data_IF_801434250077
#
_entry.id   IF_801434250077
#
_cell.length_a   1.000
_cell.length_b   1.000
_cell.length_c   1.000
_cell.angle_alpha   90.00
_cell.angle_beta   90.00
_cell.angle_gamma   90.00
#
_symmetry.space_group_name_H-M   'P 1'
#
loop_
_entity.id
_entity.type
_entity.pdbx_description
1 polymer ?
#
# COMPACT_ATOMS: atom_id res chain seq x y z
N UNK A 1 -1.65 -21.60 17.87
CA UNK A 1 -0.50 -20.86 16.70
C UNK A 1 -0.45 -22.06 15.60
N UNK A 2 -0.37 -23.33 15.78
CA UNK A 2 -0.38 -24.18 14.71
C UNK A 2 -1.32 -24.14 13.50
N UNK A 3 -2.51 -24.44 14.23
CA UNK A 3 -4.07 -24.49 13.32
C UNK A 3 -3.77 -22.78 12.67
N UNK A 4 -3.52 -22.05 12.93
CA UNK A 4 -3.81 -20.42 12.19
C UNK A 4 -2.45 -20.59 10.91
N UNK A 5 -1.61 -21.24 11.24
CA UNK A 5 0.01 -21.42 10.05
C UNK A 5 -0.67 -22.43 9.47
N UNK A 6 -1.52 -23.47 9.27
CA UNK A 6 -1.86 -24.49 8.70
C UNK A 6 -3.73 -23.78 7.67
N UNK A 7 -3.88 -22.90 8.18
CA UNK A 7 -4.68 -21.84 7.77
C UNK A 7 -4.33 -20.91 6.86
N UNK A 8 -3.15 -20.45 7.03
CA UNK A 8 -2.36 -19.41 5.90
C UNK A 8 -2.21 -20.10 4.82
N UNK A 9 -1.57 -21.28 5.11
CA UNK A 9 -0.68 -21.60 4.53
C UNK A 9 -1.93 -22.62 3.55
N UNK A 10 -2.88 -22.84 3.48
CA UNK A 10 -3.69 -23.58 2.77
C UNK A 10 -4.29 -22.17 1.87
N UNK A 11 -4.57 -21.42 2.79
CA UNK A 11 -5.42 -20.07 2.07
C UNK A 11 -4.17 -19.32 0.80
N UNK A 12 -2.82 -19.53 1.46
CA UNK A 12 -1.41 -18.94 -0.10
C UNK A 12 -1.84 -20.07 -1.18
N UNK A 13 -1.44 -21.41 -0.75
CA UNK A 13 -1.83 -22.24 -1.42
C UNK A 13 -2.91 -22.32 -2.85
N UNK A 14 -4.31 -21.92 -1.64
CA UNK A 14 -5.42 -21.60 -2.80
C UNK A 14 -5.47 -20.38 -3.66
N UNK A 15 -5.34 -19.39 -3.38
CA UNK A 15 -5.01 -17.95 -3.97
C UNK A 15 -4.05 -18.26 -4.96
N UNK A 16 -2.83 -18.96 -4.86
CA UNK A 16 -1.81 -19.08 -6.14
C UNK A 16 -2.56 -20.51 -6.99
N UNK A 17 -3.38 -20.72 -6.85
CA UNK A 17 -3.62 -21.77 -7.96
C UNK A 17 -4.79 -21.33 -8.66
N UNK A 18 -5.37 -19.95 -8.41
CA UNK A 18 -6.23 -19.07 -8.97
C UNK A 18 -5.41 -18.31 -10.26
N UNK A 19 -4.16 -18.31 -10.00
CA UNK A 19 -3.25 -17.43 -10.89
C UNK A 19 -3.24 -17.94 -12.71
N UNK A 20 -3.49 -16.69 -13.25
CA UNK A 20 -3.44 -16.73 -15.14
C UNK A 20 -2.58 -15.81 -15.61
N UNK A 21 -1.78 -16.29 -16.91
CA UNK A 21 -0.74 -15.37 -17.23
C UNK A 21 -1.59 -14.38 -17.56
N UNK A 22 -2.66 -14.01 -18.19
CA UNK A 22 -3.09 -12.92 -18.51
C UNK A 22 -3.31 -11.76 -17.91
N UNK A 23 -3.24 -12.14 -16.41
CA UNK A 23 -3.41 -10.85 -15.29
C UNK A 23 -2.45 -10.86 -14.54
N UNK A 24 -0.77 -11.72 -15.38
CA UNK A 24 0.21 -11.22 -14.16
C UNK A 24 0.75 -9.89 -14.50
N UNK A 25 0.77 -8.93 -15.53
CA UNK A 25 1.24 -7.93 -15.73
C UNK A 25 0.47 -7.46 -14.69
N UNK A 26 -1.30 -7.54 -14.53
CA UNK A 26 -2.07 -6.14 -13.79
C UNK A 26 -1.16 -6.80 -11.96
N UNK A 27 -1.17 -7.70 -11.66
CA UNK A 27 -0.99 -8.00 -10.34
C UNK A 27 0.39 -7.54 -10.12
N UNK A 28 1.56 -7.35 -11.20
CA UNK A 28 2.76 -7.29 -11.01
C UNK A 28 2.40 -5.40 -11.24
N UNK A 29 1.69 -4.86 -12.01
CA UNK A 29 1.50 -3.54 -11.42
C UNK A 29 0.84 -2.89 -10.36
N UNK A 30 0.06 -3.65 -10.33
CA UNK A 30 -0.77 -3.64 -8.83
C UNK A 30 0.46 -3.58 -7.20
N UNK A 31 0.77 -4.48 -7.24
CA UNK A 31 2.20 -4.86 -6.36
C UNK A 31 3.28 -3.59 -5.99
N UNK A 32 3.81 -3.41 -7.41
CA UNK A 32 4.88 -2.65 -7.75
C UNK A 32 4.72 -1.09 -7.12
N UNK A 33 5.96 -1.40 -6.13
CA UNK A 33 6.00 -0.09 -5.52
C UNK A 33 5.90 1.39 -6.23
N UNK A 34 6.13 1.64 -7.02
CA UNK A 34 6.09 3.20 -8.07
C UNK A 34 4.59 3.07 -7.90
N UNK A 35 4.04 2.50 -8.71
CA UNK A 35 2.02 2.35 -8.85
C UNK A 35 1.57 2.98 -7.22
N UNK A 36 2.08 2.82 -6.92
CA UNK A 36 1.62 3.14 -5.63
C UNK A 36 1.75 4.86 -4.89
N UNK A 37 2.89 4.96 -5.63
CA UNK A 37 3.59 6.76 -5.90
C UNK A 37 2.45 7.38 -6.80
N UNK A 38 2.26 7.27 -7.92
CA UNK A 38 1.67 7.40 -8.91
C UNK A 38 0.43 7.74 -8.27
N UNK A 39 -0.62 6.70 -7.62
CA UNK A 39 -2.15 6.92 -6.85
C UNK A 39 -1.57 8.07 -5.97
N UNK A 40 -0.51 7.81 -5.02
CA UNK A 40 -0.98 8.77 -3.89
C UNK A 40 -0.57 10.63 -4.25
N UNK A 41 0.28 10.41 -5.61
CA UNK A 41 0.26 11.61 -6.12
C UNK A 41 -0.80 12.27 -7.10
N UNK A 42 -1.64 11.64 -7.74
CA UNK A 42 -3.16 11.52 -8.25
C UNK A 42 -4.01 11.98 -7.19
N UNK A 43 -3.87 11.50 -5.71
CA UNK A 43 -5.05 11.83 -4.36
C UNK A 43 -4.50 13.42 -4.53
N UNK A 44 -2.89 13.48 -4.08
CA UNK A 44 -2.72 14.88 -3.37
C UNK A 44 -3.00 15.60 -4.46
N UNK A 45 -2.76 16.14 -5.75
CA UNK A 45 -3.08 16.56 -6.65
C UNK A 45 -4.22 16.80 -6.71
N UNK A 46 -5.61 15.85 -6.69
CA UNK A 46 -6.84 16.33 -6.69
C UNK A 46 -6.85 16.43 -5.49
N UNK A 47 -6.70 16.49 -4.28
CA UNK A 47 -7.37 17.27 -2.80
C UNK A 47 -6.34 18.89 -3.16
N UNK A 48 -5.28 18.90 -3.85
CA UNK A 48 -4.65 20.35 -4.27
C UNK A 48 -6.04 21.11 -5.10
N UNK A 49 -6.37 20.56 -5.89
CA UNK A 49 -7.02 21.09 -6.75
C UNK A 49 -8.39 21.46 -6.26
N UNK A 50 -8.94 20.30 -5.86
CA UNK A 50 -10.46 20.44 -5.11
C UNK A 50 -10.89 21.35 -3.92
N UNK A 51 -9.71 20.94 -3.01
CA UNK A 51 -9.89 22.14 -2.01
C UNK A 51 -8.74 23.10 -1.80
N UNK A 52 -7.49 23.06 -1.53
CA UNK A 52 -6.78 23.67 -1.61
C UNK A 52 -4.95 23.14 -1.59
N UNK A 53 -4.16 23.67 -2.34
CA UNK A 53 -2.51 23.45 -1.99
C UNK A 53 -1.75 23.46 -0.58
N UNK A 54 -2.70 24.34 0.26
CA UNK A 54 -2.34 24.10 1.82
C UNK A 54 -2.69 23.38 2.12
N UNK A 55 -4.17 22.63 2.53
CA UNK A 55 -4.37 21.72 2.57
C UNK A 55 -3.77 20.32 2.62
N UNK A 56 -3.64 20.09 0.89
CA UNK A 56 -2.61 18.91 0.66
C UNK A 56 -1.12 19.11 1.26
N UNK A 57 -0.72 20.26 1.35
CA UNK A 57 0.68 20.78 2.09
C UNK A 57 0.88 19.55 3.62
N UNK A 58 -0.51 19.90 4.19
CA UNK A 58 -1.01 19.54 5.54
C UNK A 58 -0.97 18.15 5.61
N UNK A 59 -1.85 17.63 4.59
CA UNK A 59 -2.16 16.44 4.28
C UNK A 59 -0.64 15.68 4.13
N UNK A 60 0.40 15.87 3.16
CA UNK A 60 1.58 15.45 3.07
C UNK A 60 2.27 15.48 4.30
N UNK A 61 2.39 16.43 5.12
CA UNK A 61 3.22 16.68 6.47
C UNK A 61 2.58 15.91 7.21
N UNK A 62 1.59 15.62 7.85
CA UNK A 62 1.03 14.77 8.72
C UNK A 62 1.32 13.04 8.25
N UNK A 63 0.89 12.72 6.70
CA UNK A 63 1.97 11.47 6.46
C UNK A 63 2.97 11.17 6.31
N UNK A 64 4.12 12.04 6.49
CA UNK A 64 5.16 12.05 6.38
C UNK A 64 5.68 11.64 8.18
N UNK A 65 5.00 12.61 9.03
CA UNK A 65 5.04 12.00 10.28
C UNK A 65 4.65 10.50 10.61
N UNK A 66 3.80 10.41 10.29
CA UNK A 66 2.93 9.43 10.78
C UNK A 66 4.21 7.61 9.94
N UNK A 67 5.19 8.07 8.61
CA UNK A 67 5.70 7.32 8.38
C UNK A 67 6.65 7.22 9.89
N UNK A 68 7.27 8.40 9.63
CA UNK A 68 8.47 8.40 10.96
C UNK A 68 8.03 7.80 11.87
N UNK A 69 7.26 8.17 12.76
CA UNK A 69 6.73 7.26 13.72
C UNK A 69 6.16 5.82 13.33
N UNK A 70 6.03 5.08 12.22
CA UNK A 70 5.48 3.92 12.63
C UNK A 70 7.17 3.37 12.08
N UNK A 71 8.35 3.85 11.48
CA UNK A 71 9.12 3.54 11.15
C UNK A 71 10.53 3.02 11.99
N UNK A 72 10.36 4.28 12.94
CA UNK A 72 10.56 4.64 14.38
C UNK A 72 10.11 3.78 15.75
N UNK A 73 9.14 3.30 15.81
CA UNK A 73 8.39 2.22 16.58
C UNK A 73 8.53 0.75 16.33
N UNK A 74 8.74 0.64 14.82
CA UNK A 74 8.92 -0.70 14.70
C UNK A 74 10.12 -0.99 14.87
N UNK A 75 11.07 -0.20 14.61
CA UNK A 75 12.67 -0.72 15.01
C UNK A 75 13.18 -0.26 16.59
N UNK A 76 11.80 -0.37 17.41
CA UNK A 76 11.73 -0.45 18.80
C UNK A 76 11.62 -1.83 19.43
N UNK A 77 10.65 -2.53 18.71
CA UNK A 77 9.95 -3.58 19.01
C UNK A 77 10.27 -4.44 18.29
#
# INVERSE_FOLDING_TARGET
MKQLLDVDRAFFLWLNSLGSPDYDWFWMMMTHRASNIVVYLILLGFIGYKNSWKMAGYLLFVTGLLILCTDQLTNLF
#
